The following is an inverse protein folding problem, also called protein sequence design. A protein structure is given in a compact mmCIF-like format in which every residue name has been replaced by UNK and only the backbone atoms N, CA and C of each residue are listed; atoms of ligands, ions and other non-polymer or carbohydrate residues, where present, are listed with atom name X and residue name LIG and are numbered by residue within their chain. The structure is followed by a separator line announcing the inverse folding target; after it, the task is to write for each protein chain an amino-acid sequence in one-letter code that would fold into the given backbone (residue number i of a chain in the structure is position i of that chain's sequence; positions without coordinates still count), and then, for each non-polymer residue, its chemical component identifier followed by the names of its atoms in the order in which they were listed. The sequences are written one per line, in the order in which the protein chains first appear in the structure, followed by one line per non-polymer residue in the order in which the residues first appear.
data_IF_804763782206
#
_entry.id   IF_804763782206
#
_cell.length_a   1.000
_cell.length_b   1.000
_cell.length_c   1.000
_cell.angle_alpha   90.00
_cell.angle_beta   90.00
_cell.angle_gamma   90.00
#
_symmetry.space_group_name_H-M   'P 1'
#
loop_
_entity.id
_entity.type
_entity.pdbx_description
1 polymer ?
#
# COMPACT_ATOMS: atom_id res chain seq x y z
N UNK A 1 4.74 -5.94 9.24
CA UNK A 1 5.39 -4.94 8.47
C UNK A 1 5.29 -3.23 10.32
N UNK A 2 6.13 -3.02 10.78
CA UNK A 2 5.65 -2.66 12.00
C UNK A 2 5.80 -1.34 11.34
N UNK A 3 4.63 -0.17 11.41
CA UNK A 3 5.06 1.21 10.74
C UNK A 3 4.01 1.59 12.21
N UNK A 4 4.29 3.14 12.02
CA UNK A 4 3.54 4.15 12.97
C UNK A 4 3.32 5.05 12.26
N UNK A 5 1.83 5.83 11.84
CA UNK A 5 1.35 6.77 11.70
C UNK A 5 1.69 7.77 12.69
N UNK A 6 2.06 9.21 12.63
CA UNK A 6 2.14 10.09 13.21
C UNK A 6 0.39 11.17 12.76
N UNK A 7 0.08 11.48 13.83
CA UNK A 7 -1.45 11.98 13.84
C UNK A 7 -1.08 13.42 14.87
N UNK A 8 -0.85 14.30 14.08
CA UNK A 8 -0.71 16.03 14.79
C UNK A 8 -2.30 16.40 14.92
N UNK A 9 -2.44 16.61 16.02
CA UNK A 9 -3.44 17.29 16.40
C UNK A 9 -3.77 18.66 16.89
N UNK A 10 -4.62 19.80 16.38
CA UNK A 10 -4.65 20.74 16.71
C UNK A 10 -3.44 21.65 15.59
N UNK A 11 -2.77 21.32 14.72
CA UNK A 11 -1.79 22.16 13.98
C UNK A 11 -1.03 21.28 13.08
N UNK A 12 -0.25 21.79 12.31
CA UNK A 12 0.25 20.79 11.04
C UNK A 12 1.24 20.24 12.14
N UNK A 13 2.09 18.93 11.24
CA UNK A 13 2.61 18.36 12.14
C UNK A 13 4.58 18.32 11.83
N UNK A 14 5.01 19.68 10.96
CA UNK A 14 5.80 20.15 10.92
C UNK A 14 5.87 21.35 11.76
N UNK A 15 4.64 22.14 12.25
CA UNK A 15 4.72 23.24 13.13
C UNK A 15 4.66 23.23 14.51
N UNK A 16 5.31 22.15 15.15
CA UNK A 16 5.25 21.37 16.67
C UNK A 16 3.81 21.30 17.15
N UNK A 17 3.04 20.24 16.67
CA UNK A 17 1.41 20.34 17.70
C UNK A 17 1.26 20.26 19.07
N UNK A 18 0.67 20.43 19.11
CA UNK A 18 0.46 20.43 20.92
C UNK A 18 0.43 19.15 21.63
N UNK A 19 0.11 18.34 20.05
CA UNK A 19 -0.22 16.80 20.88
C UNK A 19 -0.05 16.05 19.40
N UNK A 20 1.19 15.12 19.25
CA UNK A 20 1.54 14.14 18.56
C UNK A 20 1.29 12.55 18.84
N UNK A 21 0.44 12.04 18.21
CA UNK A 21 -0.01 10.30 18.71
C UNK A 21 0.96 9.57 17.51
N UNK A 22 1.49 8.46 18.10
CA UNK A 22 2.08 7.27 16.66
C UNK A 22 1.24 6.18 17.48
N UNK A 23 0.40 6.56 16.29
CA UNK A 23 -0.51 5.34 16.08
C UNK A 23 -0.37 3.71 15.15
N UNK A 24 -0.02 2.59 16.18
CA UNK A 24 0.31 1.28 15.10
C UNK A 24 -0.95 1.12 14.04
N UNK A 25 0.12 1.12 13.11
CA UNK A 25 -0.81 0.78 11.57
C UNK A 25 -0.52 -0.51 11.41
N UNK A 26 -0.23 -1.83 12.65
CA UNK A 26 0.40 -3.23 12.17
C UNK A 26 -1.44 -3.81 11.97
N UNK A 27 -2.25 -3.22 12.66
CA UNK A 27 -3.60 -3.59 12.35
C UNK A 27 -4.09 -3.28 10.91
N UNK A 28 -3.87 -2.24 10.36
CA UNK A 28 -3.86 -1.96 8.70
C UNK A 28 -3.52 -3.34 7.65
N UNK A 29 -4.78 -4.32 7.25
CA UNK A 29 -4.32 -5.27 6.29
C UNK A 29 -4.14 -6.46 6.81
N UNK A 30 -3.93 -6.78 8.45
CA UNK A 30 -3.98 -7.86 8.68
C UNK A 30 -5.39 -7.84 9.25
N UNK A 31 -6.07 -6.91 9.78
CA UNK A 31 -7.45 -7.42 10.62
C UNK A 31 -7.16 -6.71 12.05
N UNK A 32 -7.82 -6.04 13.38
CA UNK A 32 -7.70 -5.97 14.26
C UNK A 32 -8.21 -4.55 14.47
N UNK A 33 -7.88 -3.86 15.75
CA UNK A 33 -7.53 -3.01 16.34
C UNK A 33 -6.75 -2.28 16.48
N UNK A 34 -6.19 -1.27 17.10
CA UNK A 34 -5.10 -0.45 17.57
C UNK A 34 -5.22 0.63 17.96
N UNK A 35 -5.64 1.48 19.68
CA UNK A 35 -5.63 2.24 20.20
C UNK A 35 -4.19 3.21 20.87
N UNK A 36 -4.06 4.13 21.01
CA UNK A 36 -3.45 5.20 21.35
C UNK A 36 -4.29 5.75 22.29
N UNK A 37 -3.55 5.71 23.76
CA UNK A 37 -4.13 7.36 24.39
C UNK A 37 -3.47 7.92 24.61
N UNK A 38 -3.74 9.15 24.51
CA UNK A 38 -3.26 10.37 24.59
C UNK A 38 -4.01 11.72 25.53
N UNK A 39 -3.80 13.08 25.39
CA UNK A 39 -4.77 14.05 25.18
C UNK A 39 -5.94 13.59 24.67
N UNK A 40 -6.23 12.86 23.61
CA UNK A 40 -7.07 12.36 22.39
C UNK A 40 -6.58 10.73 22.55
N UNK A 41 -7.84 10.45 22.35
CA UNK A 41 -7.75 8.54 22.07
C UNK A 41 -8.45 8.43 21.62
N UNK A 42 -7.22 7.58 20.31
CA UNK A 42 -7.42 7.71 18.87
C UNK A 42 -7.51 5.89 18.75
N UNK A 43 -8.56 5.25 18.34
CA UNK A 43 -8.62 4.05 17.92
C UNK A 43 -8.43 3.34 16.31
N UNK A 44 -7.54 2.93 15.67
CA UNK A 44 -7.70 2.93 14.40
C UNK A 44 -8.36 1.16 14.59
N UNK A 45 -9.60 0.99 13.12
CA UNK A 45 -9.41 -0.85 13.30
C UNK A 45 -9.27 -0.39 11.70
N UNK A 46 -8.78 -1.29 11.51
CA UNK A 46 -8.45 -2.43 10.10
C UNK A 46 -9.34 -3.85 9.87
N UNK A 47 -9.43 -3.92 8.51
CA UNK A 47 -9.49 -5.00 7.91
C UNK A 47 -8.57 -6.00 7.20
N UNK A 48 -8.60 -7.19 6.89
CA UNK A 48 -7.12 -7.46 6.09
C UNK A 48 -7.08 -6.82 4.23
N UNK A 49 -6.21 -7.40 4.02
CA UNK A 49 -5.91 -6.78 2.76
C UNK A 49 -6.75 -7.57 1.73
N UNK A 50 -7.50 -6.96 0.31
CA UNK A 50 -7.92 -7.94 -0.63
C UNK A 50 -7.70 -7.15 -1.57
N UNK A 51 -8.21 -7.90 -2.71
CA UNK A 51 -8.16 -7.53 -3.93
C UNK A 51 -9.81 -7.02 -4.90
N UNK A 52 -10.76 -7.72 -3.90
CA UNK A 52 -12.08 -7.59 -4.13
C UNK A 52 -12.11 -6.01 -3.80
N UNK A 53 -14.17 -5.55 -3.77
CA UNK A 53 -14.29 -4.25 -3.69
C UNK A 53 -14.73 -4.43 -2.14
N UNK A 54 -14.39 -3.64 -1.13
CA UNK A 54 -14.78 -3.29 0.42
C UNK A 54 -15.54 -1.95 0.18
N UNK A 55 -16.52 -1.96 1.05
CA UNK A 55 -17.21 -0.64 1.27
C UNK A 55 -17.89 -0.66 2.59
N UNK A 56 -17.65 0.71 3.07
CA UNK A 56 -17.77 1.55 4.14
C UNK A 56 -18.90 2.67 3.78
N UNK A 57 -19.85 2.19 4.73
CA UNK A 57 -21.31 3.04 4.42
C UNK A 57 -21.29 2.65 2.45
N UNK A 58 -21.71 3.86 2.23
CA UNK A 58 -21.92 4.07 0.39
C UNK A 58 -20.42 4.47 0.00
N UNK A 59 -19.49 4.59 0.58
CA UNK A 59 -18.12 4.79 -0.11
C UNK A 59 -17.62 2.85 -0.34
N UNK A 60 -17.50 3.03 -1.37
CA UNK A 60 -16.69 1.59 -2.26
C UNK A 60 -15.06 1.82 -2.61
N UNK A 61 -14.39 1.29 -2.48
CA UNK A 61 -12.59 1.27 -2.91
C UNK A 61 -12.53 -0.33 -3.24
N UNK A 62 -11.37 -0.25 -4.77
CA UNK A 62 -11.71 -1.57 -5.51
C UNK A 62 -10.05 -2.45 -5.74
N UNK A 63 -9.68 -2.81 -5.01
CA UNK A 63 -8.39 -3.38 -5.38
C UNK A 63 -8.40 -4.27 -6.78
N UNK A 64 -7.01 -4.49 -7.16
CA UNK A 64 -7.23 -5.62 -8.73
C UNK A 64 -5.70 -6.12 -8.64
N UNK A 65 -5.56 -7.00 -9.70
CA UNK A 65 -4.66 -7.56 -10.21
C UNK A 65 -4.58 -8.10 -11.03
N UNK A 66 -3.52 -7.52 -11.89
CA UNK A 66 -2.93 -7.27 -13.27
C UNK A 66 -1.59 -7.87 -13.77
N UNK A 67 -1.69 -9.02 -14.90
CA UNK A 67 -0.57 -9.10 -15.35
C UNK A 67 -0.17 -7.99 -16.22
N UNK A 68 1.16 -8.60 -17.00
CA UNK A 68 1.88 -7.52 -17.63
C UNK A 68 0.91 -7.07 -19.05
N UNK A 69 0.93 -5.90 -19.64
CA UNK A 69 -0.27 -5.25 -20.68
C UNK A 69 -1.52 -5.80 -20.06
N UNK A 70 -2.26 -5.58 -18.78
CA UNK A 70 -3.20 -5.44 -18.39
C UNK A 70 -3.97 -6.90 -17.86
N UNK A 71 -3.16 -8.19 -18.90
CA UNK A 71 -3.77 -9.14 -18.60
C UNK A 71 -4.22 -9.61 -17.16
N UNK A 72 -5.35 -10.33 -17.20
CA UNK A 72 -6.27 -10.66 -15.83
C UNK A 72 -5.64 -12.51 -15.16
N UNK A 73 -4.79 -12.76 -16.01
CA UNK A 73 -4.32 -14.68 -15.73
C UNK A 73 -3.10 -14.66 -15.29
N UNK A 74 -2.26 -13.62 -15.21
CA UNK A 74 -0.90 -13.89 -14.86
C UNK A 74 -0.53 -12.81 -13.83
N UNK A 75 -0.63 -12.27 -12.59
CA UNK A 75 -0.30 -11.21 -12.17
C UNK A 75 1.08 -11.50 -11.35
N UNK A 76 1.95 -12.80 -11.49
CA UNK A 76 3.19 -12.97 -10.93
C UNK A 76 4.13 -12.92 -11.57
N UNK A 77 3.94 -12.30 -13.19
CA UNK A 77 4.97 -11.79 -14.31
C UNK A 77 5.79 -10.87 -13.76
N UNK A 78 6.95 -10.42 -14.41
CA UNK A 78 7.67 -9.21 -14.84
C UNK A 78 6.71 -8.16 -15.44
N UNK A 79 6.41 -6.91 -14.84
CA UNK A 79 5.22 -5.83 -15.00
C UNK A 79 3.68 -6.43 -14.60
N UNK A 80 3.91 -7.17 -13.77
CA UNK A 80 2.40 -7.43 -12.89
C UNK A 80 2.34 -6.38 -12.15
N UNK A 81 0.96 -6.11 -11.90
CA UNK A 81 0.76 -5.08 -10.61
C UNK A 81 -0.33 -5.39 -10.37
N UNK A 82 -0.43 -5.48 -8.52
CA UNK A 82 -1.13 -5.84 -7.65
C UNK A 82 -1.85 -4.72 -6.80
N UNK A 83 -2.70 -4.11 -6.73
CA UNK A 83 -3.07 -3.24 -5.83
C UNK A 83 -4.47 -3.94 -5.23
N UNK A 84 -4.03 -3.79 -3.56
CA UNK A 84 -4.70 -4.56 -2.48
C UNK A 84 -5.46 -2.87 -1.69
N UNK A 85 -6.38 -3.57 -1.44
CA UNK A 85 -7.57 -2.51 -0.70
C UNK A 85 -7.53 -2.75 0.57
N UNK A 86 -8.03 -2.31 1.98
CA UNK A 86 -8.37 -2.57 2.80
C UNK A 86 -9.43 -1.19 3.48
N UNK A 87 -10.61 -1.52 3.73
CA UNK A 87 -11.32 -0.15 4.80
C UNK A 87 -10.54 -0.12 6.49
N UNK A 88 -10.04 0.89 6.49
CA UNK A 88 -9.86 1.74 8.27
C UNK A 88 -10.84 3.21 8.32
N UNK A 89 -11.35 2.32 9.69
CA UNK A 89 -11.80 3.41 10.65
C UNK A 89 -11.00 3.79 12.03
N UNK A 90 -11.27 5.19 11.75
CA UNK A 90 -10.47 6.14 12.58
C UNK A 90 -11.59 6.58 13.28
N UNK A 91 -11.80 5.98 15.13
CA UNK A 91 -12.48 7.27 15.84
C UNK A 91 -11.61 7.64 16.57
N UNK A 92 -12.73 8.99 17.03
CA UNK A 92 -11.70 9.84 18.44
C UNK A 92 -13.02 10.10 19.62
N UNK A 93 -12.20 10.04 20.63
CA UNK A 93 -13.12 10.70 21.88
C UNK A 93 -13.46 12.46 21.76
N UNK A 94 -12.93 13.29 20.68
CA UNK A 94 -13.32 14.71 20.76
C UNK A 94 -14.52 14.61 19.26
N UNK A 95 -15.65 15.84 19.44
CA UNK A 95 -15.81 15.99 18.17
C UNK A 95 -17.54 15.06 18.16
N UNK A 96 -18.44 15.68 17.46
CA UNK A 96 -19.79 14.92 17.55
C UNK A 96 -19.79 13.56 16.75
N UNK A 97 -18.63 13.81 15.35
CA UNK A 97 -18.79 12.46 14.55
C UNK A 97 -17.45 11.56 15.28
N UNK A 98 -17.52 11.00 15.73
CA UNK A 98 -16.62 9.82 16.57
C UNK A 98 -15.81 8.84 15.61
N UNK A 99 -16.01 8.94 14.51
CA UNK A 99 -15.32 7.66 13.39
C UNK A 99 -15.53 8.47 12.22
N UNK A 100 -14.27 8.25 11.76
CA UNK A 100 -13.90 8.85 10.36
C UNK A 100 -13.60 7.39 9.02
N UNK A 101 -14.17 6.95 8.48
CA UNK A 101 -14.18 6.19 7.37
C UNK A 101 -12.95 6.15 6.48
N UNK A 102 -11.92 5.59 6.02
CA UNK A 102 -10.81 5.91 4.85
C UNK A 102 -10.82 4.58 4.47
N UNK A 103 -9.86 4.24 3.32
CA UNK A 103 -8.94 3.12 2.63
C UNK A 103 -7.59 3.05 2.88
N UNK A 104 -7.20 2.01 3.34
CA UNK A 104 -5.92 2.09 2.71
C UNK A 104 -5.78 1.20 1.37
N UNK A 105 -4.54 1.90 0.76
CA UNK A 105 -4.32 1.28 -0.76
C UNK A 105 -2.62 0.67 -0.81
N UNK A 106 -2.38 -0.51 -1.04
CA UNK A 106 -0.90 -1.47 -1.08
C UNK A 106 -0.60 -1.29 -2.90
N UNK A 107 -0.08 -1.26 -3.18
CA UNK A 107 0.30 -1.18 -5.12
C UNK A 107 1.12 -2.33 -4.65
N UNK A 108 1.36 -3.22 -5.00
CA UNK A 108 2.77 -3.69 -5.58
C UNK A 108 3.16 -3.46 -7.10
N UNK A 109 4.14 -3.49 -7.54
CA UNK A 109 5.03 -3.80 -8.85
C UNK A 109 5.82 -4.94 -8.96
N UNK A 110 5.81 -5.83 -9.90
CA UNK A 110 6.65 -7.16 -10.36
C UNK A 110 7.87 -6.53 -11.02
N UNK A 111 8.86 -6.32 -10.48
CA UNK A 111 10.00 -6.19 -11.61
C UNK A 111 10.45 -7.12 -11.99
N UNK A 112 11.40 -7.48 -13.20
CA UNK A 112 12.30 -8.82 -13.55
C UNK A 112 13.48 -8.27 -12.40
N UNK A 113 13.42 -9.87 -12.30
CA UNK A 113 15.01 -9.96 -11.56
C UNK A 113 15.73 -9.56 -11.86
N UNK A 114 17.17 -8.82 -10.78
CA UNK A 114 17.72 -8.05 -11.98
C UNK A 114 18.88 -9.30 -12.77
N UNK A 115 19.15 -10.65 -12.12
CA UNK A 115 19.58 -11.61 -13.44
C UNK A 115 18.89 -11.92 -14.42
N UNK A 116 17.70 -11.76 -14.92
CA UNK A 116 16.86 -11.73 -15.97
C UNK A 116 17.71 -10.64 -16.93
N UNK A 117 17.58 -8.99 -16.52
CA UNK A 117 18.30 -8.54 -16.83
C UNK A 117 19.79 -8.27 -17.65
N UNK A 118 20.69 -9.23 -16.84
CA UNK A 118 21.71 -9.55 -16.93
C UNK A 118 22.17 -10.46 -18.23
N UNK A 119 21.23 -11.33 -18.18
CA UNK A 119 21.05 -13.07 -18.99
C UNK A 119 20.76 -12.26 -20.51
N UNK A 120 19.78 -10.98 -20.59
CA UNK A 120 18.89 -10.59 -22.03
C UNK A 120 20.17 -9.48 -22.15
N UNK A 121 20.82 -8.96 -21.49
CA UNK A 121 21.95 -7.79 -21.47
C UNK A 121 23.45 -8.73 -22.29
N UNK A 122 23.68 -9.61 -21.59
CA UNK A 122 24.45 -10.61 -22.30
C UNK A 122 24.02 -11.11 -23.49
N UNK A 123 23.18 -11.83 -23.78
CA UNK A 123 22.51 -12.52 -25.26
C UNK A 123 22.80 -10.75 -26.19
N UNK A 124 21.83 -9.69 -25.91
CA UNK A 124 22.34 -8.96 -26.99
C UNK A 124 23.94 -8.56 -27.54
N UNK A 125 24.17 -8.35 -26.10
CA UNK A 125 25.95 -8.22 -26.39
C UNK A 125 26.54 -9.40 -27.41
N UNK A 126 26.06 -10.54 -27.06
CA UNK A 126 26.99 -11.67 -28.08
C UNK A 126 26.32 -11.44 -29.65
N UNK A 127 24.72 -11.31 -29.53
CA UNK A 127 24.26 -10.78 -30.91
C UNK A 127 25.15 -9.90 -31.47
N UNK A 128 25.37 -8.79 -30.94
CA UNK A 128 25.47 -7.56 -31.59
C UNK A 128 26.79 -7.89 -32.13
N UNK A 129 28.08 -8.86 -30.94
CA UNK A 129 29.00 -8.79 -31.57
C UNK A 129 29.45 -10.31 -32.47
N UNK A 130 28.31 -10.82 -32.99
CA UNK A 130 27.99 -12.10 -33.88
C UNK A 130 27.80 -11.31 -35.13
N UNK A 131 26.85 -10.38 -35.00
CA UNK A 131 26.40 -9.85 -36.61
C UNK A 131 27.51 -8.58 -36.98
N UNK A 132 28.32 -8.32 -36.10
CA UNK A 132 29.41 -7.53 -36.42
C UNK A 132 31.06 -7.95 -37.08
N UNK A 133 30.68 -9.24 -36.64
CA UNK A 133 31.81 -10.02 -37.61
C UNK A 133 31.59 -10.40 -38.54
N UNK A 134 30.19 -10.78 -39.47
CA UNK A 134 29.88 -11.03 -40.61
C UNK A 134 29.33 -10.19 -41.80
N UNK A 135 29.99 -8.40 -41.31
CA UNK A 135 30.26 -7.66 -42.27
C UNK A 135 31.42 -7.15 -42.65
#
# INVERSE_FOLDING_TARGET
MFGVAKVCLFGDCDADPVANLSVPISVLGQGGSAAVTGPVNLTVVGAPWTTATVAIGSLTAKGFARGPQGQTSSTLQPSGTIRLVTPVFISTNIGTSAVVPAFGFLTLHFVPEPGTLVLVGAGLAVLVRAGARRR
#
